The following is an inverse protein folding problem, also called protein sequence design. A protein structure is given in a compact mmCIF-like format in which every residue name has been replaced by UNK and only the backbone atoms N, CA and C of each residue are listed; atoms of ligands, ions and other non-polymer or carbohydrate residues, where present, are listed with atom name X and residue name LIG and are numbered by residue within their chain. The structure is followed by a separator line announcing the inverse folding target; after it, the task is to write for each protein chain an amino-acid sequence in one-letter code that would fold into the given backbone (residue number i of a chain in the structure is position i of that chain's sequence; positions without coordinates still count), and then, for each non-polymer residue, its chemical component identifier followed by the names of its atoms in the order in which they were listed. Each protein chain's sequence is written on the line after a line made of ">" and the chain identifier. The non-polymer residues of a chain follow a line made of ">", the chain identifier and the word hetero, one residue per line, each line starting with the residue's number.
data_IF_498173040196
#
_entry.id   IF_498173040196
#
_cell.length_a   1.000
_cell.length_b   1.000
_cell.length_c   1.000
_cell.angle_alpha   90.00
_cell.angle_beta   90.00
_cell.angle_gamma   90.00
#
_symmetry.space_group_name_H-M   'P 1'
#
loop_
_entity.id
_entity.type
_entity.pdbx_description
1 polymer ?
#
# COMPACT_ATOMS: atom_id res chain seq x y z
N UNK A 1 -13.41 9.23 -38.97
CA UNK A 1 -15.02 9.64 -38.52
C UNK A 1 -15.41 8.69 -37.01
N UNK A 2 -15.42 9.20 -36.69
CA UNK A 2 -15.19 8.25 -34.68
C UNK A 2 -17.05 7.87 -34.64
N UNK A 3 -17.22 6.63 -35.04
CA UNK A 3 -19.12 6.51 -35.10
C UNK A 3 -19.17 6.45 -33.76
N UNK A 4 -20.30 7.18 -33.40
CA UNK A 4 -21.22 7.28 -32.17
C UNK A 4 -21.89 6.12 -31.83
N UNK A 5 -21.40 5.34 -30.31
CA UNK A 5 -21.60 4.09 -30.23
C UNK A 5 -22.71 4.38 -28.76
N UNK A 6 -24.24 4.67 -29.32
CA UNK A 6 -25.17 4.21 -28.26
C UNK A 6 -25.24 2.34 -27.88
N UNK A 7 -25.25 1.99 -26.90
CA UNK A 7 -25.73 0.93 -26.25
C UNK A 7 -24.14 0.15 -26.00
N UNK A 8 -24.63 -0.63 -24.82
CA UNK A 8 -23.46 -2.02 -24.27
C UNK A 8 -22.61 -2.79 -25.49
N UNK A 9 -21.64 -2.96 -25.63
CA UNK A 9 -20.61 -3.84 -25.89
C UNK A 9 -20.04 -3.94 -24.56
N UNK A 10 -20.63 -5.21 -24.13
CA UNK A 10 -19.79 -6.41 -23.17
C UNK A 10 -18.45 -6.43 -24.12
N UNK A 11 -17.08 -6.13 -24.22
CA UNK A 11 -15.81 -7.05 -24.41
C UNK A 11 -15.18 -6.37 -25.34
N UNK A 12 -15.18 -5.14 -26.29
CA UNK A 12 -14.38 -4.20 -26.94
C UNK A 12 -13.39 -3.27 -26.51
N UNK A 13 -12.52 -3.90 -25.77
CA UNK A 13 -11.30 -3.12 -25.24
C UNK A 13 -10.42 -2.38 -26.21
N UNK A 14 -10.81 -1.27 -26.59
CA UNK A 14 -9.51 -0.31 -27.23
C UNK A 14 -8.59 0.07 -26.92
N UNK A 15 -7.68 -0.46 -27.35
CA UNK A 15 -6.40 -0.17 -26.81
C UNK A 15 -5.56 1.28 -27.62
N UNK A 16 -5.19 1.70 -27.47
CA UNK A 16 -4.15 2.89 -27.88
C UNK A 16 -2.90 3.09 -27.28
N UNK A 17 -2.57 4.35 -28.54
CA UNK A 17 -1.20 4.26 -27.91
C UNK A 17 -0.62 5.80 -27.59
N UNK A 18 0.17 6.09 -27.14
CA UNK A 18 0.74 7.97 -26.83
C UNK A 18 0.22 8.36 -28.04
N UNK A 19 -0.37 9.81 -28.05
CA UNK A 19 -0.35 10.82 -29.20
C UNK A 19 -1.70 10.43 -30.13
N UNK A 20 -2.30 8.80 -30.10
CA UNK A 20 -3.44 8.69 -30.74
C UNK A 20 -4.63 9.15 -30.70
N UNK A 21 -5.56 10.07 -31.52
CA UNK A 21 -6.83 10.59 -31.64
C UNK A 21 -7.54 10.02 -30.64
N UNK A 22 -8.11 10.40 -29.74
CA UNK A 22 -9.91 9.45 -29.10
C UNK A 22 -10.78 9.89 -29.49
N UNK A 23 -11.28 11.23 -29.49
CA UNK A 23 -12.42 11.94 -29.57
C UNK A 23 -12.46 13.41 -29.66
N UNK A 24 -13.38 13.94 -30.28
CA UNK A 24 -13.33 15.88 -30.44
C UNK A 24 -13.52 15.71 -29.20
N UNK A 25 -13.10 17.27 -29.04
CA UNK A 25 -13.79 17.71 -27.60
C UNK A 25 -15.05 18.25 -27.37
N UNK A 26 -15.78 18.30 -26.93
CA UNK A 26 -17.21 18.72 -26.60
C UNK A 26 -17.42 19.06 -25.40
N UNK A 27 -18.42 20.01 -24.99
CA UNK A 27 -18.78 20.30 -23.56
C UNK A 27 -18.76 19.03 -22.56
N UNK A 28 -20.01 17.91 -23.15
CA UNK A 28 -20.01 16.98 -22.89
C UNK A 28 -18.46 16.05 -22.18
N UNK A 29 -17.24 16.19 -23.00
CA UNK A 29 -16.30 15.10 -23.06
C UNK A 29 -15.77 16.24 -21.81
N UNK A 30 -15.37 15.01 -20.95
CA UNK A 30 -14.11 15.21 -19.94
C UNK A 30 -13.08 13.98 -20.33
N UNK A 31 -11.81 15.20 -20.58
CA UNK A 31 -10.63 14.46 -20.00
C UNK A 31 -10.67 13.47 -18.87
N UNK A 32 -9.55 12.20 -18.56
CA UNK A 32 -9.33 11.65 -17.35
C UNK A 32 -7.89 11.42 -17.10
N UNK A 33 -7.03 10.32 -16.70
CA UNK A 33 -5.81 10.22 -16.35
C UNK A 33 -5.69 9.78 -17.61
N UNK A 34 -4.43 9.97 -18.21
CA UNK A 34 -3.97 9.55 -19.33
C UNK A 34 -4.78 9.88 -20.40
N UNK A 35 -5.13 10.84 -20.39
CA UNK A 35 -5.30 12.16 -21.48
C UNK A 35 -4.97 13.19 -21.56
N UNK A 36 -5.26 13.94 -22.48
CA UNK A 36 -4.47 15.35 -23.02
C UNK A 36 -5.43 15.87 -24.01
N UNK A 37 -6.11 17.28 -24.04
CA UNK A 37 -6.17 18.47 -24.83
C UNK A 37 -4.94 18.75 -25.84
N UNK A 38 -5.51 18.83 -27.17
CA UNK A 38 -4.66 19.88 -28.27
C UNK A 38 -5.46 19.49 -29.64
N UNK A 39 -5.94 20.64 -29.86
CA UNK A 39 -6.40 21.85 -30.97
C UNK A 39 -7.85 20.93 -30.62
N UNK A 40 -8.42 20.58 -29.97
CA UNK A 40 -10.07 20.65 -30.37
C UNK A 40 -9.97 19.12 -30.25
N UNK A 41 -9.07 18.20 -29.80
CA UNK A 41 -8.93 17.34 -29.99
C UNK A 41 -8.58 16.59 -28.58
N UNK A 42 -8.85 15.11 -27.96
CA UNK A 42 -8.85 14.29 -26.98
C UNK A 42 -7.78 13.83 -27.60
N UNK A 43 -6.58 13.43 -27.29
CA UNK A 43 -6.07 12.81 -27.04
C UNK A 43 -5.14 11.66 -26.18
N UNK A 44 -4.70 10.56 -26.21
CA UNK A 44 -4.15 9.36 -25.40
C UNK A 44 -2.45 10.16 -24.66
N UNK A 45 -2.52 10.02 -23.86
CA UNK A 45 -1.08 10.42 -23.32
C UNK A 45 -0.20 8.85 -22.72
N UNK A 46 -1.08 7.87 -22.95
CA UNK A 46 -0.79 7.17 -22.32
C UNK A 46 -1.24 5.49 -23.18
N UNK A 47 -0.13 4.48 -23.14
CA UNK A 47 -0.36 3.48 -24.07
C UNK A 47 -1.11 2.56 -23.08
N UNK A 48 -2.71 2.39 -23.22
CA UNK A 48 -3.34 1.13 -22.51
C UNK A 48 -4.90 1.11 -23.21
N UNK A 49 -5.88 0.70 -22.25
CA UNK A 49 -7.16 0.64 -22.74
C UNK A 49 -7.81 1.90 -22.49
N UNK A 50 -8.93 2.33 -22.96
CA UNK A 50 -9.59 3.59 -22.95
C UNK A 50 -10.75 3.34 -22.22
N UNK A 51 -11.14 3.52 -21.09
CA UNK A 51 -12.19 3.52 -20.35
C UNK A 51 -13.13 4.64 -20.45
N UNK A 52 -13.93 4.56 -21.13
CA UNK A 52 -15.21 5.66 -21.47
C UNK A 52 -16.03 5.43 -20.15
N UNK A 53 -16.38 6.49 -18.89
CA UNK A 53 -17.28 5.65 -18.19
C UNK A 53 -18.58 7.00 -18.66
N UNK A 54 -19.81 7.23 -18.67
CA UNK A 54 -20.36 8.07 -18.88
C UNK A 54 -21.52 8.54 -17.28
N UNK A 55 -21.58 9.47 -16.93
CA UNK A 55 -22.06 10.13 -16.06
C UNK A 55 -22.87 11.18 -16.30
N UNK A 56 -24.17 10.72 -15.63
CA UNK A 56 -25.48 11.82 -16.68
C UNK A 56 -25.53 12.50 -18.11
N UNK A 57 -24.86 13.38 -18.31
CA UNK A 57 -24.43 13.71 -19.74
C UNK A 57 -23.27 13.89 -19.95
N UNK A 58 -22.16 14.06 -18.97
CA UNK A 58 -20.72 14.15 -19.40
C UNK A 58 -20.40 12.59 -19.36
N UNK A 59 -19.28 12.56 -20.75
CA UNK A 59 -18.30 10.98 -21.24
C UNK A 59 -17.11 11.17 -20.38
N UNK A 60 -16.27 10.75 -19.45
CA UNK A 60 -15.32 10.72 -18.93
C UNK A 60 -14.87 9.57 -19.33
N UNK A 61 -13.39 10.11 -20.40
CA UNK A 61 -12.56 9.64 -20.92
C UNK A 61 -11.38 9.67 -20.23
N UNK A 62 -10.86 7.95 -20.00
CA UNK A 62 -9.68 7.71 -19.56
C UNK A 62 -8.87 7.10 -20.51
N UNK A 63 -7.65 6.92 -19.81
CA UNK A 63 -6.67 5.63 -20.26
C UNK A 63 -6.08 4.78 -19.46
N UNK A 64 -6.67 3.73 -18.88
CA UNK A 64 -5.50 3.06 -18.11
C UNK A 64 -4.55 2.48 -18.80
N UNK A 65 -3.30 2.55 -18.30
CA UNK A 65 -1.92 1.98 -19.17
C UNK A 65 -1.93 0.18 -18.54
N UNK A 66 -1.62 -0.72 -19.52
CA UNK A 66 -1.33 -1.73 -18.94
C UNK A 66 -0.16 -2.31 -17.81
N UNK A 67 0.78 -1.38 -17.38
CA UNK A 67 1.02 -1.48 -16.60
C UNK A 67 0.42 -1.29 -14.34
N UNK A 68 0.95 -2.00 -13.57
CA UNK A 68 0.45 -1.76 -12.48
C UNK A 68 0.70 0.13 -12.16
N UNK A 69 -0.77 0.49 -11.42
CA UNK A 69 -0.73 1.87 -11.22
C UNK A 69 0.41 2.02 -9.75
N UNK A 70 1.25 3.24 -10.25
CA UNK A 70 2.45 3.91 -9.73
C UNK A 70 1.87 4.35 -8.40
N UNK A 71 1.14 3.94 -7.56
CA UNK A 71 0.83 4.53 -6.32
C UNK A 71 1.89 5.18 -5.60
N UNK A 72 1.81 6.71 -5.21
CA UNK A 72 2.70 7.03 -4.45
C UNK A 72 2.26 7.14 -3.10
N UNK A 73 3.02 6.51 -1.62
CA UNK A 73 2.00 6.75 -0.41
C UNK A 73 2.11 7.91 -0.11
N UNK A 74 0.74 8.59 0.65
CA UNK A 74 0.59 9.67 1.39
C UNK A 74 0.74 9.95 2.61
N UNK A 75 0.58 11.35 3.04
CA UNK A 75 0.71 11.25 4.87
C UNK A 75 -0.65 10.41 5.18
N UNK A 76 -0.50 9.91 6.58
CA UNK A 76 -1.21 9.09 7.02
C UNK A 76 -1.60 7.51 6.78
N UNK A 77 -1.85 7.57 5.32
CA UNK A 77 -1.42 5.79 5.05
C UNK A 77 -0.93 5.14 5.81
N UNK A 78 -1.67 3.83 5.54
CA UNK A 78 -1.04 2.56 6.26
C UNK A 78 -0.46 1.86 5.31
N UNK A 79 0.64 1.51 5.65
CA UNK A 79 1.84 0.57 4.61
C UNK A 79 1.75 -0.76 4.87
N UNK A 80 1.86 -1.92 4.27
CA UNK A 80 2.82 -2.93 4.76
C UNK A 80 4.08 -2.98 3.86
N UNK A 81 5.23 -3.00 5.16
CA UNK A 81 6.49 -2.93 5.22
C UNK A 81 7.33 -3.98 5.66
N UNK A 82 8.46 -4.62 4.91
CA UNK A 82 9.48 -5.68 5.13
C UNK A 82 10.83 -4.79 6.16
N UNK A 83 10.74 -5.72 7.11
CA UNK A 83 12.28 -4.81 8.04
C UNK A 83 13.69 -5.40 7.09
N UNK A 84 14.30 -4.73 6.84
CA UNK A 84 15.85 -5.24 6.26
C UNK A 84 17.00 -4.96 7.27
N UNK A 85 16.78 -4.18 7.60
CA UNK A 85 18.17 -3.88 8.77
C UNK A 85 17.48 -3.01 10.31
N UNK A 86 18.38 -3.22 11.32
CA UNK A 86 18.01 -3.14 12.59
C UNK A 86 19.01 -2.55 13.13
N UNK A 87 19.19 -1.18 13.70
CA UNK A 87 20.38 -0.50 14.43
C UNK A 87 19.46 -0.15 15.60
N UNK A 88 20.46 0.20 16.50
CA UNK A 88 19.58 0.80 17.76
C UNK A 88 19.06 1.53 18.29
N UNK A 89 18.92 2.89 16.75
CA UNK A 89 18.16 4.11 16.88
C UNK A 89 16.82 3.85 15.42
N UNK A 90 16.99 3.14 14.87
CA UNK A 90 16.03 3.18 13.93
C UNK A 90 16.15 1.86 12.97
N UNK A 91 15.07 1.33 12.74
CA UNK A 91 14.75 0.30 11.50
C UNK A 91 14.99 0.68 10.07
N UNK A 92 15.85 0.24 9.08
CA UNK A 92 15.24 0.24 7.99
C UNK A 92 14.41 -1.04 7.37
N UNK A 93 13.32 -0.09 6.65
CA UNK A 93 12.30 -1.05 5.87
C UNK A 93 11.92 -0.69 4.51
N UNK A 94 11.33 -1.39 3.78
CA UNK A 94 11.16 -1.66 2.37
C UNK A 94 9.69 -1.50 2.40
N UNK A 95 8.82 -0.40 1.65
CA UNK A 95 7.09 -0.61 2.06
C UNK A 95 7.07 -1.28 0.34
N UNK A 96 5.74 -2.54 0.75
CA UNK A 96 5.59 -3.48 -0.65
C UNK A 96 4.25 -2.93 -0.67
N UNK A 97 3.18 -2.66 0.04
CA UNK A 97 2.03 -2.36 -0.19
C UNK A 97 1.55 -0.94 0.82
N UNK A 98 0.69 -0.44 -0.26
CA UNK A 98 -0.33 0.42 0.17
C UNK A 98 -1.40 0.40 0.80
N UNK A 99 -2.02 0.28 1.39
CA UNK A 99 -3.57 -0.04 2.27
C UNK A 99 -3.42 -1.31 1.64
N UNK A 100 -4.71 -1.69 0.44
CA UNK A 100 -4.78 -2.98 -0.48
C UNK A 100 -3.77 -2.77 -1.42
N UNK A 101 -3.33 -1.81 -2.07
CA UNK A 101 -2.56 -1.67 -3.38
C UNK A 101 -1.12 -2.53 -3.57
N UNK A 102 -0.87 -3.73 -3.87
CA UNK A 102 0.55 -4.00 -4.03
C UNK A 102 1.59 -3.55 -5.05
N UNK A 103 2.57 -3.06 -4.35
CA UNK A 103 3.00 -1.66 -5.45
C UNK A 103 4.52 -2.35 -6.29
N UNK A 104 4.83 -2.16 -7.43
CA UNK A 104 5.54 -3.04 -8.40
C UNK A 104 7.37 -2.91 -8.36
N UNK A 105 7.88 -1.06 -7.48
CA UNK A 105 8.71 -1.02 -7.39
C UNK A 105 8.62 -0.78 -5.93
N UNK A 106 9.22 -1.09 -4.84
CA UNK A 106 9.36 -0.75 -3.64
C UNK A 106 9.63 0.60 -2.82
N UNK A 107 9.24 0.94 -2.06
CA UNK A 107 9.82 2.47 -1.58
C UNK A 107 10.99 1.93 -0.35
N UNK A 108 11.80 3.13 -0.14
CA UNK A 108 12.07 2.95 1.05
C UNK A 108 11.73 3.29 2.70
N UNK A 109 11.60 2.58 3.71
CA UNK A 109 10.88 3.54 4.65
C UNK A 109 11.72 3.16 6.20
N UNK A 110 12.05 4.14 6.67
CA UNK A 110 12.99 4.35 7.88
C UNK A 110 11.95 4.15 9.45
N UNK A 111 11.67 3.43 10.12
CA UNK A 111 11.34 3.89 11.20
C UNK A 111 12.23 3.90 12.64
N UNK A 112 12.11 5.19 13.73
CA UNK A 112 12.67 5.47 14.46
C UNK A 112 12.58 4.80 15.77
N UNK A 113 13.24 4.93 16.67
CA UNK A 113 13.16 4.61 18.16
C UNK A 113 11.96 5.34 18.51
N UNK A 114 11.31 6.75 18.59
CA UNK A 114 10.86 7.44 19.14
C UNK A 114 9.11 7.31 18.46
N UNK A 115 9.18 6.36 17.52
CA UNK A 115 8.13 6.38 16.43
C UNK A 115 7.59 4.91 16.23
N UNK A 116 7.97 3.74 17.37
CA UNK A 116 7.78 2.64 17.85
C UNK A 116 6.62 2.83 18.56
N UNK A 117 6.37 3.24 20.00
CA UNK A 117 5.51 3.25 21.09
C UNK A 117 4.98 4.64 20.86
N UNK A 118 3.59 5.32 21.27
CA UNK A 118 3.20 6.23 21.60
C UNK A 118 3.59 6.52 23.29
N UNK A 119 3.71 5.27 24.05
CA UNK A 119 3.71 5.92 25.37
C UNK A 119 5.47 5.16 25.78
N UNK A 120 5.90 5.02 26.81
CA UNK A 120 7.60 5.09 27.10
C UNK A 120 8.45 4.94 26.15
N UNK A 121 8.56 5.83 24.77
CA UNK A 121 9.53 6.19 23.98
C UNK A 121 11.23 5.69 24.16
N UNK A 122 12.05 5.90 25.76
CA UNK A 122 12.92 5.86 26.31
C UNK A 122 13.22 4.75 26.27
N UNK A 123 12.04 3.91 27.14
CA UNK A 123 12.74 2.12 27.08
C UNK A 123 12.26 1.83 26.27
N UNK A 124 12.14 2.09 24.84
CA UNK A 124 12.09 1.44 23.80
C UNK A 124 13.01 0.77 23.45
N UNK A 125 13.16 -0.89 23.19
CA UNK A 125 14.02 -1.58 22.24
C UNK A 125 14.51 -2.01 20.94
N UNK A 126 14.87 -1.86 20.41
CA UNK A 126 14.79 -1.83 18.73
C UNK A 126 14.89 -3.72 18.36
N UNK A 127 15.61 -3.66 19.46
CA UNK A 127 15.64 -5.43 19.07
C UNK A 127 14.68 -6.42 19.82
N UNK A 128 14.30 -5.76 20.36
CA UNK A 128 12.89 -6.35 21.08
C UNK A 128 11.26 -6.00 20.47
N UNK A 129 11.19 -5.05 19.45
CA UNK A 129 10.37 -5.07 18.92
C UNK A 129 10.44 -5.48 17.44
N UNK A 130 11.30 -6.15 16.71
CA UNK A 130 11.39 -6.07 15.66
C UNK A 130 12.83 -7.35 15.00
N UNK A 131 12.95 -7.40 14.07
CA UNK A 131 13.31 -8.45 13.32
C UNK A 131 14.13 -8.40 11.57
N UNK A 132 15.06 -8.55 11.04
CA UNK A 132 15.48 -8.29 9.54
C UNK A 132 14.28 -9.39 9.50
N UNK A 133 13.94 -9.32 8.61
CA UNK A 133 12.72 -9.99 7.28
C UNK A 133 11.14 -9.99 8.26
N UNK A 134 10.63 -9.41 9.59
CA UNK A 134 9.67 -9.43 9.65
C UNK A 134 8.54 -8.33 8.78
N UNK A 135 7.32 -8.67 8.99
CA UNK A 135 6.63 -7.70 8.01
C UNK A 135 5.80 -6.93 9.12
N UNK A 136 5.93 -5.50 8.69
CA UNK A 136 4.90 -4.46 9.55
C UNK A 136 3.83 -3.91 9.01
N UNK A 137 2.61 -3.23 9.85
CA UNK A 137 2.29 -3.08 8.98
C UNK A 137 2.66 -0.97 10.21
N UNK A 138 2.64 -0.17 9.45
CA UNK A 138 3.21 1.36 10.35
C UNK A 138 2.46 2.25 9.17
N UNK A 139 2.52 3.21 9.58
CA UNK A 139 1.54 4.57 9.05
C UNK A 139 2.83 6.00 8.68
N UNK A 140 2.50 6.15 7.43
CA UNK A 140 3.40 6.89 6.87
C UNK A 140 2.99 8.53 7.42
N UNK A 141 4.05 9.22 7.92
CA UNK A 141 4.46 10.65 8.36
C UNK A 141 4.86 11.21 7.35
N UNK A 142 4.37 12.51 7.89
CA UNK A 142 5.19 13.73 6.99
C UNK A 142 6.27 13.71 5.99
N UNK A 143 6.49 13.46 4.87
CA UNK A 143 8.40 13.63 4.35
C UNK A 143 9.06 14.51 5.13
N UNK A 144 10.23 14.67 5.36
CA UNK A 144 11.19 15.06 5.71
C UNK A 144 12.26 14.83 4.81
N UNK A 145 12.43 13.78 4.26
CA UNK A 145 13.43 13.72 3.45
C UNK A 145 12.68 13.19 1.76
N UNK A 146 13.77 13.50 0.73
CA UNK A 146 13.52 13.29 -0.68
C UNK A 146 13.22 11.89 -0.91
N UNK A 147 13.85 10.87 -0.15
CA UNK A 147 13.79 9.75 -0.40
C UNK A 147 13.75 8.42 0.38
N UNK A 148 13.34 8.92 1.21
CA UNK A 148 13.29 7.40 2.74
C UNK A 148 11.96 8.49 3.42
N UNK A 149 11.08 7.36 3.05
CA UNK A 149 9.44 7.59 4.21
C UNK A 149 9.75 7.03 5.31
N UNK A 150 9.19 8.49 6.36
CA UNK A 150 9.36 8.20 7.49
C UNK A 150 8.05 7.19 8.07
N UNK A 151 8.26 6.02 9.09
CA UNK A 151 6.87 5.52 9.38
C UNK A 151 7.10 5.51 10.81
N UNK A 152 5.80 5.36 11.18
CA UNK A 152 5.20 5.34 12.48
C UNK A 152 4.89 3.73 12.69
N UNK A 153 4.98 3.49 13.85
CA UNK A 153 4.32 1.98 14.62
C UNK A 153 3.51 2.52 15.59
N UNK A 154 3.38 3.90 16.72
CA UNK A 154 2.97 4.08 17.51
C UNK A 154 1.86 3.42 18.23
N UNK A 155 0.84 3.15 16.99
CA UNK A 155 -1.04 2.67 17.31
C UNK A 155 -0.65 0.90 17.61
N UNK A 156 -1.84 0.48 18.43
CA UNK A 156 -1.87 -0.56 19.03
C UNK A 156 -2.41 -1.38 17.71
N UNK A 157 -2.67 -1.05 16.10
CA UNK A 157 -3.00 -1.59 15.19
C UNK A 157 -1.75 -1.72 14.37
N UNK A 158 -0.86 -1.17 14.72
CA UNK A 158 0.43 -0.67 14.15
C UNK A 158 1.61 -1.81 14.84
N UNK A 159 2.45 -2.26 14.36
CA UNK A 159 3.57 -3.44 14.52
C UNK A 159 3.52 -4.25 13.44
N UNK A 160 4.31 -5.68 14.38
CA UNK A 160 4.77 -6.85 13.57
C UNK A 160 2.95 -7.67 13.23
N UNK A 161 3.27 -7.52 12.00
CA UNK A 161 1.72 -8.40 11.75
C UNK A 161 2.15 -9.68 11.42
N UNK A 162 3.19 -10.27 10.03
CA UNK A 162 3.83 -11.47 10.25
C UNK A 162 5.34 -11.51 10.63
N UNK A 163 5.60 -12.47 11.81
CA UNK A 163 6.80 -12.91 11.53
C UNK A 163 7.49 -14.36 12.00
N UNK A 164 8.62 -14.81 11.13
CA UNK A 164 9.12 -15.97 10.83
C UNK A 164 10.01 -16.40 12.02
N UNK A 165 10.33 -17.62 12.31
CA UNK A 165 10.51 -18.48 13.66
C UNK A 165 11.98 -18.80 12.55
N UNK A 166 13.14 -18.38 13.13
CA UNK A 166 14.36 -18.76 13.10
C UNK A 166 14.92 -19.62 13.68
N UNK A 167 14.11 -20.89 14.54
CA UNK A 167 14.71 -21.71 15.45
C UNK A 167 13.68 -22.91 15.05
N UNK A 168 13.34 -22.96 13.96
CA UNK A 168 12.78 -23.86 13.73
C UNK A 168 13.42 -24.49 12.50
N UNK A 169 13.99 -25.62 12.40
CA UNK A 169 14.00 -26.48 10.83
C UNK A 169 13.69 -26.01 9.70
N UNK A 170 12.34 -25.18 9.75
CA UNK A 170 11.59 -24.98 8.54
C UNK A 170 10.78 -23.33 8.78
N UNK A 171 10.69 -22.27 8.16
CA UNK A 171 10.51 -21.19 8.43
C UNK A 171 8.71 -21.35 8.78
N UNK A 172 8.47 -20.83 9.96
CA UNK A 172 7.16 -21.42 10.52
C UNK A 172 6.76 -19.72 10.99
N UNK A 173 5.62 -19.32 10.55
CA UNK A 173 5.11 -18.31 10.67
C UNK A 173 4.32 -18.23 12.32
N UNK A 174 5.23 -16.84 13.43
CA UNK A 174 4.91 -17.46 14.24
C UNK A 174 3.25 -16.74 14.88
N UNK A 175 2.62 -16.65 15.66
CA UNK A 175 1.31 -16.99 16.46
C UNK A 175 1.73 -15.55 17.11
N UNK A 176 0.96 -14.62 17.08
CA UNK A 176 0.77 -13.79 18.35
C UNK A 176 0.15 -14.29 19.77
N UNK A 177 0.61 -14.05 20.63
CA UNK A 177 -0.09 -14.45 21.98
C UNK A 177 0.06 -13.74 22.80
N UNK A 178 0.40 -11.81 22.54
CA UNK A 178 -0.10 -10.81 23.53
C UNK A 178 0.90 -9.42 22.89
N UNK A 179 0.73 -8.54 22.94
CA UNK A 179 1.27 -7.24 22.77
C UNK A 179 2.97 -6.84 22.80
N UNK A 180 3.72 -8.43 23.36
CA UNK A 180 4.95 -8.15 23.30
C UNK A 180 5.64 -9.34 22.78
N UNK A 181 4.78 -10.18 22.56
CA UNK A 181 5.44 -11.78 22.34
C UNK A 181 4.46 -11.86 21.12
N UNK A 182 5.64 -12.94 20.10
CA UNK A 182 4.91 -13.82 19.36
C UNK A 182 5.72 -15.39 19.62
N UNK A 183 4.71 -16.35 19.25
CA UNK A 183 5.19 -17.76 19.96
C UNK A 183 5.11 -18.75 18.73
N UNK A 184 6.13 -19.26 18.16
CA UNK A 184 6.17 -20.76 17.26
C UNK A 184 5.25 -21.67 17.77
N UNK A 185 4.16 -22.21 16.84
CA UNK A 185 3.05 -22.83 17.30
C UNK A 185 3.97 -24.85 17.20
N UNK A 186 5.17 -24.54 17.05
CA UNK A 186 5.83 -26.01 16.66
C UNK A 186 6.90 -25.93 17.36
N UNK A 187 7.71 -24.81 17.86
CA UNK A 187 8.59 -25.09 18.74
C UNK A 187 8.21 -24.71 20.28
N UNK A 188 7.07 -24.27 20.23
CA UNK A 188 6.72 -23.18 21.41
C UNK A 188 7.76 -22.05 22.12
N UNK A 189 8.76 -21.82 21.08
CA UNK A 189 9.23 -20.22 21.77
C UNK A 189 8.75 -19.28 21.70
N UNK A 190 8.76 -18.75 23.00
CA UNK A 190 7.97 -16.98 22.69
C UNK A 190 9.52 -16.21 22.46
N UNK A 191 9.09 -15.35 21.16
CA UNK A 191 9.79 -14.61 20.84
C UNK A 191 9.52 -12.93 21.08
N UNK A 192 10.07 -11.89 22.25
CA UNK A 192 10.05 -10.16 21.92
C UNK A 192 9.63 -10.07 20.34
N UNK A 193 8.38 -9.26 20.34
CA UNK A 193 8.06 -8.42 19.03
C UNK A 193 6.86 -7.80 19.47
N UNK A 194 7.02 -6.25 18.48
CA UNK A 194 5.84 -5.52 18.84
C UNK A 194 4.50 -5.63 18.39
N UNK A 195 3.99 -6.58 18.71
CA UNK A 195 2.66 -7.23 17.85
C UNK A 195 1.29 -6.09 17.45
N UNK A 196 1.15 -6.07 16.91
CA UNK A 196 -0.30 -5.27 15.71
C UNK A 196 -1.32 -6.05 16.34
N UNK A 197 -2.56 -5.61 16.72
CA UNK A 197 -3.91 -5.85 16.88
C UNK A 197 -4.53 -6.24 15.61
N UNK A 198 -4.54 -7.37 14.63
CA UNK A 198 -4.96 -6.88 13.36
C UNK A 198 -6.54 -7.83 13.76
N UNK A 199 -7.19 -6.68 13.33
CA UNK A 199 -8.56 -7.02 13.30
C UNK A 199 -9.19 -7.56 12.01
N UNK A 200 -9.64 -8.50 11.91
CA UNK A 200 -10.24 -9.54 10.51
C UNK A 200 -11.48 -8.38 9.78
N UNK A 201 -11.23 -8.33 8.98
CA UNK A 201 -12.17 -7.27 8.02
C UNK A 201 -14.08 -7.54 8.04
N UNK A 202 -14.07 -9.21 8.71
CA UNK A 202 -15.15 -10.11 8.72
C UNK A 202 -15.53 -9.62 10.31
N UNK A 203 -14.94 -8.89 11.15
CA UNK A 203 -14.97 -9.15 12.38
C UNK A 203 -16.51 -7.98 12.79
N UNK A 204 -17.30 -8.31 13.36
CA UNK A 204 -18.23 -7.34 13.86
C UNK A 204 -17.65 -5.99 14.62
N UNK A 205 -18.07 -4.84 14.75
CA UNK A 205 -17.94 -3.71 15.57
C UNK A 205 -17.29 -3.56 16.84
N UNK A 206 -17.99 -4.67 17.65
CA UNK A 206 -17.43 -4.51 18.73
C UNK A 206 -16.34 -6.14 19.22
N UNK A 207 -15.79 -6.09 18.12
CA UNK A 207 -15.13 -7.54 18.31
C UNK A 207 -13.86 -7.16 19.04
N UNK A 208 -13.89 -7.44 20.59
CA UNK A 208 -12.84 -7.80 22.09
C UNK A 208 -12.02 -8.84 21.24
N UNK A 209 -10.97 -8.60 20.31
CA UNK A 209 -10.30 -9.89 19.53
C UNK A 209 -9.40 -9.67 20.66
N UNK A 210 -9.73 -11.29 21.81
CA UNK A 210 -8.44 -11.24 22.65
C UNK A 210 -7.32 -12.00 21.81
N UNK A 211 -6.34 -11.09 22.13
CA UNK A 211 -5.14 -11.94 21.79
C UNK A 211 -4.67 -13.11 22.47
#
# INVERSE_FOLDING_TARGET
>A
MVKTASENTDGESYICVPGQRLCAVSEYTVGGEGTYEKLGYLHASLSGVVKIRKRHKNNYISVASFGSKTVVPVVGDVVTAKITVINQRFAKCVIICIGKTCLNRPYRGILRKEDVRATEKDRVEMYKCFRPGDIILARVLPLVELNTYHLTTAENELGVAVAMSNKSSDPTPMVPVGWTEMQCPVTLIKEPRKVAKIVPETAPPNYDGKL
#
